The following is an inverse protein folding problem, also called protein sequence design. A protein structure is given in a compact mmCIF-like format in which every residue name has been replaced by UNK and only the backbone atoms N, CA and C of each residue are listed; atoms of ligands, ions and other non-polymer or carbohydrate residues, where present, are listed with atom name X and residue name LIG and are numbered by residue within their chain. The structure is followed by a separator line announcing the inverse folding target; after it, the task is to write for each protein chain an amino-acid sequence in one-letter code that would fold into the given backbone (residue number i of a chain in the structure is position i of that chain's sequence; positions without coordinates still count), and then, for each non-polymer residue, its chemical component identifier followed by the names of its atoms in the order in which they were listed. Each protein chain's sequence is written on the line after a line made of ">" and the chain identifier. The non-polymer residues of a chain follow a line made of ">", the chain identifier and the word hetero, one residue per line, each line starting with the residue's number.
data_IF_745573194869
#
_entry.id   IF_745573194869
#
_cell.length_a   1.000
_cell.length_b   1.000
_cell.length_c   1.000
_cell.angle_alpha   90.00
_cell.angle_beta   90.00
_cell.angle_gamma   90.00
#
_symmetry.space_group_name_H-M   'P 1'
#
loop_
_entity.id
_entity.type
_entity.pdbx_description
1 polymer ?
2 non-polymer ?
3 water ?
#
# COMPACT_ATOMS: atom_id res chain seq x y z
N UNK A 8 -19.88 37.37 9.78
CA UNK A 8 -18.78 36.86 8.91
C UNK A 8 -18.05 35.69 9.56
N UNK A 9 -17.49 34.80 8.73
CA UNK A 9 -16.74 33.63 9.21
C UNK A 9 -15.38 33.50 8.50
N UNK A 10 -14.34 33.27 9.29
CA UNK A 10 -13.00 33.02 8.76
C UNK A 10 -12.85 31.55 8.40
N UNK A 11 -12.25 31.29 7.24
CA UNK A 11 -12.01 29.93 6.77
C UNK A 11 -10.61 29.79 6.16
N UNK A 12 -9.99 28.62 6.37
CA UNK A 12 -8.62 28.39 5.93
C UNK A 12 -8.35 26.95 5.49
N UNK A 13 -7.50 26.80 4.48
CA UNK A 13 -7.12 25.51 3.93
C UNK A 13 -5.61 25.48 3.71
N UNK A 14 -4.95 24.45 4.24
CA UNK A 14 -3.55 24.21 3.94
C UNK A 14 -3.45 23.18 2.82
N UNK A 15 -2.81 23.58 1.72
CA UNK A 15 -2.81 22.79 0.49
C UNK A 15 -2.15 21.42 0.63
N UNK A 16 -0.89 21.39 1.04
CA UNK A 16 -0.15 20.14 1.14
C UNK A 16 -0.13 19.55 2.56
N UNK A 17 -1.20 19.79 3.32
CA UNK A 17 -1.35 19.23 4.67
C UNK A 17 -1.40 17.73 4.65
N UNK A 18 -2.22 17.19 3.75
CA UNK A 18 -2.38 15.75 3.62
C UNK A 18 -1.07 15.08 3.23
N UNK A 19 -0.34 15.71 2.31
CA UNK A 19 0.98 15.24 1.88
C UNK A 19 1.99 15.25 3.03
N UNK A 20 1.97 16.32 3.81
CA UNK A 20 2.85 16.45 4.98
C UNK A 20 2.49 15.46 6.08
N UNK A 21 1.19 15.29 6.32
CA UNK A 21 0.71 14.38 7.35
C UNK A 21 0.99 12.92 6.98
N UNK A 22 0.94 12.61 5.68
CA UNK A 22 1.31 11.28 5.21
C UNK A 22 2.80 11.02 5.35
N UNK A 23 3.60 12.08 5.19
CA UNK A 23 5.04 12.02 5.42
C UNK A 23 5.34 11.61 6.85
N UNK A 24 4.65 12.24 7.80
CA UNK A 24 4.76 11.88 9.22
C UNK A 24 4.19 10.48 9.50
N UNK A 25 3.06 10.15 8.88
CA UNK A 25 2.48 8.80 9.01
C UNK A 25 3.44 7.73 8.50
N UNK A 26 4.12 8.03 7.39
CA UNK A 26 5.14 7.14 6.85
C UNK A 26 6.34 7.00 7.79
N UNK A 27 6.76 8.12 8.38
CA UNK A 27 7.82 8.13 9.39
C UNK A 27 7.48 7.20 10.55
N UNK A 28 6.26 7.32 11.06
CA UNK A 28 5.80 6.52 12.20
C UNK A 28 5.79 5.03 11.89
N UNK A 29 5.49 4.68 10.64
CA UNK A 29 5.48 3.29 10.20
C UNK A 29 6.90 2.70 10.17
N UNK A 30 7.85 3.47 9.65
CA UNK A 30 9.26 3.06 9.62
C UNK A 30 9.84 2.89 11.02
N UNK A 31 9.45 3.78 11.93
CA UNK A 31 9.85 3.71 13.33
C UNK A 31 9.04 2.65 14.08
N UNK A 32 8.03 2.10 13.40
CA UNK A 32 7.13 1.09 13.96
C UNK A 32 6.41 1.60 15.21
N UNK A 33 5.86 2.81 15.10
CA UNK A 33 5.12 3.44 16.18
C UNK A 33 3.64 3.59 15.82
N UNK A 34 2.79 3.34 16.82
CA UNK A 34 1.33 3.45 16.70
C UNK A 34 0.69 2.36 15.82
N UNK A 35 1.50 1.42 15.34
CA UNK A 35 1.03 0.35 14.45
C UNK A 35 0.09 -0.62 15.15
N UNK A 36 -0.93 -1.08 14.43
CA UNK A 36 -1.94 -1.96 15.01
C UNK A 36 -2.16 -3.25 14.21
N UNK A 37 -1.42 -3.38 13.11
CA UNK A 37 -1.49 -4.58 12.27
C UNK A 37 -0.09 -5.03 11.81
N UNK A 38 0.16 -6.33 11.89
CA UNK A 38 1.39 -6.92 11.37
C UNK A 38 1.02 -7.91 10.27
N UNK A 39 1.43 -7.59 9.05
CA UNK A 39 1.15 -8.44 7.90
C UNK A 39 2.25 -9.49 7.73
N UNK A 40 1.89 -10.75 7.93
CA UNK A 40 2.81 -11.86 7.74
C UNK A 40 2.60 -12.46 6.35
N UNK A 41 3.58 -12.24 5.47
CA UNK A 41 3.44 -12.60 4.07
C UNK A 41 4.27 -13.84 3.72
N UNK A 42 3.58 -14.88 3.27
CA UNK A 42 4.22 -16.10 2.78
C UNK A 42 3.81 -16.41 1.35
N UNK A 43 4.79 -16.82 0.55
CA UNK A 43 4.63 -17.01 -0.88
C UNK A 43 5.61 -18.07 -1.37
N UNK A 44 5.27 -18.71 -2.50
CA UNK A 44 6.09 -19.77 -3.09
C UNK A 44 7.57 -19.39 -3.20
N UNK A 45 8.44 -20.30 -2.75
CA UNK A 45 9.90 -20.13 -2.76
C UNK A 45 10.40 -19.00 -1.85
N UNK A 46 9.94 -17.78 -2.13
CA UNK A 46 10.37 -16.56 -1.43
C UNK A 46 10.28 -16.64 0.10
N UNK A 47 11.28 -16.05 0.80
CA UNK A 47 11.31 -16.07 2.27
C UNK A 47 10.15 -15.30 2.90
N UNK A 48 9.81 -15.66 4.13
CA UNK A 48 8.74 -15.00 4.87
C UNK A 48 9.15 -13.57 5.23
N UNK A 49 8.16 -12.69 5.30
CA UNK A 49 8.39 -11.29 5.63
C UNK A 49 7.27 -10.72 6.49
N UNK A 50 7.62 -9.76 7.34
CA UNK A 50 6.67 -9.05 8.19
C UNK A 50 6.62 -7.57 7.84
N UNK A 51 5.42 -7.01 7.82
CA UNK A 51 5.25 -5.58 7.57
C UNK A 51 4.29 -5.01 8.60
N UNK A 52 4.77 -4.06 9.39
CA UNK A 52 3.93 -3.36 10.34
C UNK A 52 3.34 -2.11 9.71
N UNK A 53 2.06 -1.87 9.97
CA UNK A 53 1.35 -0.73 9.41
C UNK A 53 0.21 -0.29 10.32
N UNK A 54 -0.52 0.72 9.86
CA UNK A 54 -1.70 1.23 10.56
C UNK A 54 -2.91 0.88 9.77
N UNK A 55 -3.87 0.21 10.41
CA UNK A 55 -5.08 -0.27 9.74
C UNK A 55 -5.79 0.84 8.98
N UNK A 56 -5.91 2.01 9.60
CA UNK A 56 -6.64 3.13 9.02
C UNK A 56 -5.99 3.67 7.73
N UNK A 57 -4.66 3.60 7.66
CA UNK A 57 -3.93 4.07 6.49
C UNK A 57 -4.12 3.11 5.31
N UNK A 58 -3.99 1.81 5.58
CA UNK A 58 -4.23 0.80 4.55
C UNK A 58 -5.68 0.84 4.10
N UNK A 59 -6.59 0.88 5.08
CA UNK A 59 -8.03 0.95 4.83
C UNK A 59 -8.43 2.12 3.94
N UNK A 60 -7.70 3.22 4.04
CA UNK A 60 -8.00 4.42 3.25
C UNK A 60 -7.40 4.38 1.85
N UNK A 61 -6.73 3.27 1.53
CA UNK A 61 -6.11 3.10 0.22
C UNK A 61 -6.67 1.89 -0.51
N UNK A 62 -7.14 0.91 0.27
CA UNK A 62 -7.65 -0.34 -0.28
C UNK A 62 -8.99 -0.73 0.33
N UNK A 63 -10.03 -0.86 -0.52
CA UNK A 63 -11.35 -1.34 -0.10
C UNK A 63 -11.29 -2.74 0.49
N UNK A 64 -10.36 -3.56 -0.01
CA UNK A 64 -10.12 -4.89 0.54
C UNK A 64 -9.65 -4.80 1.99
N UNK A 65 -8.65 -3.94 2.24
CA UNK A 65 -8.16 -3.71 3.60
C UNK A 65 -9.25 -3.11 4.48
N UNK A 66 -10.02 -2.17 3.92
CA UNK A 66 -11.11 -1.54 4.65
C UNK A 66 -12.14 -2.57 5.12
N UNK A 67 -12.49 -3.51 4.24
CA UNK A 67 -13.39 -4.61 4.57
C UNK A 67 -12.81 -5.51 5.65
N UNK A 68 -11.51 -5.80 5.54
CA UNK A 68 -10.80 -6.67 6.48
C UNK A 68 -10.82 -6.16 7.92
N UNK A 69 -10.76 -4.84 8.10
CA UNK A 69 -10.59 -4.26 9.43
C UNK A 69 -11.87 -3.70 10.06
N UNK A 70 -12.93 -3.56 9.28
CA UNK A 70 -14.19 -2.99 9.79
C UNK A 70 -15.25 -4.05 10.11
N UNK A 78 -2.88 -4.88 18.56
CA UNK A 78 -2.06 -5.49 17.51
C UNK A 78 -2.70 -6.76 16.94
N UNK A 79 -2.98 -6.74 15.64
CA UNK A 79 -3.51 -7.90 14.93
C UNK A 79 -2.49 -8.46 13.93
N UNK A 80 -2.28 -9.77 13.99
CA UNK A 80 -1.44 -10.47 13.03
C UNK A 80 -2.33 -11.01 11.91
N UNK A 81 -1.99 -10.66 10.67
CA UNK A 81 -2.73 -11.14 9.51
C UNK A 81 -1.81 -11.96 8.62
N UNK A 82 -2.22 -13.20 8.33
CA UNK A 82 -1.50 -14.05 7.38
C UNK A 82 -1.94 -13.73 5.95
N UNK A 83 -0.97 -13.43 5.09
CA UNK A 83 -1.25 -13.16 3.68
C UNK A 83 -0.56 -14.19 2.79
N UNK A 84 -1.33 -14.73 1.85
CA UNK A 84 -0.83 -15.69 0.88
C UNK A 84 -1.22 -15.25 -0.52
N UNK A 85 -0.53 -15.79 -1.52
CA UNK A 85 -0.85 -15.53 -2.92
C UNK A 85 -0.30 -14.23 -3.46
N UNK A 86 0.53 -13.55 -2.66
CA UNK A 86 1.18 -12.32 -3.09
C UNK A 86 2.64 -12.30 -2.62
N UNK A 87 3.54 -11.94 -3.54
CA UNK A 87 4.97 -11.83 -3.25
C UNK A 87 5.25 -10.72 -2.27
N UNK A 88 6.10 -10.98 -1.25
CA UNK A 88 6.38 -10.00 -0.20
C UNK A 88 6.83 -8.63 -0.72
N UNK A 89 7.65 -8.62 -1.76
CA UNK A 89 8.16 -7.38 -2.35
C UNK A 89 7.05 -6.60 -3.05
N UNK A 90 6.04 -7.31 -3.54
CA UNK A 90 4.86 -6.68 -4.14
C UNK A 90 4.03 -6.00 -3.05
N UNK A 91 3.81 -6.70 -1.94
CA UNK A 91 3.10 -6.15 -0.79
C UNK A 91 3.80 -4.91 -0.26
N UNK A 92 5.13 -5.01 -0.13
CA UNK A 92 5.98 -3.89 0.28
C UNK A 92 5.74 -2.65 -0.57
N UNK A 93 5.68 -2.82 -1.89
CA UNK A 93 5.48 -1.70 -2.81
C UNK A 93 4.09 -1.07 -2.72
N UNK A 94 3.08 -1.89 -2.40
CA UNK A 94 1.71 -1.40 -2.26
C UNK A 94 1.49 -0.65 -0.95
N UNK A 95 2.09 -1.15 0.14
CA UNK A 95 2.09 -0.44 1.42
C UNK A 95 2.81 0.90 1.29
N UNK A 96 3.95 0.90 0.62
CA UNK A 96 4.68 2.13 0.33
C UNK A 96 3.83 3.10 -0.47
N UNK A 97 3.03 2.58 -1.41
CA UNK A 97 2.12 3.42 -2.17
C UNK A 97 1.04 4.04 -1.29
N UNK A 98 0.51 3.25 -0.36
CA UNK A 98 -0.53 3.72 0.55
C UNK A 98 -0.03 4.91 1.38
N UNK A 99 1.23 4.83 1.82
CA UNK A 99 1.83 5.81 2.72
C UNK A 99 2.55 6.97 2.02
N UNK A 100 2.80 6.84 0.72
CA UNK A 100 3.57 7.86 -0.02
C UNK A 100 2.95 8.33 -1.33
N UNK A 101 1.91 7.64 -1.80
CA UNK A 101 1.25 7.94 -3.08
C UNK A 101 2.14 7.66 -4.30
N UNK A 102 3.28 7.02 -4.07
CA UNK A 102 4.21 6.68 -5.14
C UNK A 102 4.66 5.23 -5.09
N UNK A 103 4.79 4.64 -6.28
CA UNK A 103 5.21 3.25 -6.42
C UNK A 103 6.14 3.13 -7.63
N UNK A 104 7.18 2.31 -7.47
CA UNK A 104 8.11 2.04 -8.56
C UNK A 104 8.45 0.56 -8.57
N UNK A 105 8.75 0.05 -9.76
CA UNK A 105 9.03 -1.36 -9.96
C UNK A 105 9.87 -1.51 -11.21
N UNK A 106 10.61 -2.62 -11.29
CA UNK A 106 11.37 -2.95 -12.49
C UNK A 106 10.44 -3.24 -13.66
N UNK A 107 10.81 -2.72 -14.83
CA UNK A 107 10.04 -2.89 -16.06
C UNK A 107 9.48 -4.30 -16.24
N UNK A 108 10.27 -5.30 -15.86
CA UNK A 108 9.93 -6.71 -16.09
C UNK A 108 8.97 -7.31 -15.06
N UNK A 109 8.57 -6.53 -14.06
CA UNK A 109 7.71 -7.01 -12.98
C UNK A 109 6.40 -6.24 -12.86
N UNK A 110 6.17 -5.30 -13.78
CA UNK A 110 4.96 -4.48 -13.80
C UNK A 110 3.68 -5.32 -13.68
N UNK A 111 3.68 -6.47 -14.36
CA UNK A 111 2.55 -7.41 -14.31
C UNK A 111 2.30 -7.95 -12.90
N UNK A 112 3.38 -8.28 -12.19
CA UNK A 112 3.29 -8.84 -10.85
C UNK A 112 2.68 -7.87 -9.87
N UNK A 113 3.08 -6.61 -9.99
CA UNK A 113 2.58 -5.53 -9.14
C UNK A 113 1.09 -5.29 -9.43
N UNK A 114 0.73 -5.34 -10.71
CA UNK A 114 -0.67 -5.23 -11.15
C UNK A 114 -1.55 -6.30 -10.51
N UNK A 115 -1.05 -7.54 -10.46
CA UNK A 115 -1.77 -8.66 -9.84
C UNK A 115 -2.01 -8.49 -8.35
N UNK A 116 -1.06 -7.86 -7.67
CA UNK A 116 -1.23 -7.50 -6.26
C UNK A 116 -2.22 -6.37 -6.11
N UNK A 117 -2.07 -5.35 -6.96
CA UNK A 117 -2.97 -4.20 -6.98
C UNK A 117 -4.43 -4.58 -7.25
N UNK A 118 -4.65 -5.49 -8.21
CA UNK A 118 -5.97 -6.06 -8.48
C UNK A 118 -6.50 -6.83 -7.27
N UNK A 119 -5.62 -7.61 -6.64
CA UNK A 119 -5.96 -8.40 -5.46
C UNK A 119 -6.46 -7.52 -4.30
N UNK A 120 -5.87 -6.34 -4.13
CA UNK A 120 -6.26 -5.43 -3.06
C UNK A 120 -7.00 -4.19 -3.57
N UNK A 121 -7.49 -4.29 -4.80
CA UNK A 121 -8.37 -3.29 -5.41
C UNK A 121 -7.87 -1.85 -5.30
N UNK A 122 -6.57 -1.66 -5.51
CA UNK A 122 -5.97 -0.34 -5.55
C UNK A 122 -5.97 0.12 -7.01
N UNK A 123 -7.12 0.63 -7.44
CA UNK A 123 -7.46 0.84 -8.85
C UNK A 123 -6.54 1.76 -9.65
N UNK A 124 -5.94 2.73 -8.98
CA UNK A 124 -5.06 3.69 -9.65
C UNK A 124 -3.77 3.02 -10.11
N UNK A 125 -3.23 2.15 -9.25
CA UNK A 125 -2.04 1.36 -9.57
C UNK A 125 -2.38 0.38 -10.69
N UNK A 126 -3.51 -0.32 -10.55
CA UNK A 126 -4.03 -1.22 -11.58
C UNK A 126 -4.05 -0.53 -12.95
N UNK A 127 -4.75 0.60 -13.02
CA UNK A 127 -4.88 1.38 -14.25
C UNK A 127 -3.51 1.77 -14.81
N UNK A 128 -2.63 2.27 -13.94
CA UNK A 128 -1.28 2.70 -14.33
C UNK A 128 -0.46 1.57 -14.96
N UNK A 129 -0.44 0.41 -14.31
CA UNK A 129 0.26 -0.77 -14.82
C UNK A 129 -0.35 -1.26 -16.13
N UNK A 130 -1.68 -1.27 -16.19
CA UNK A 130 -2.42 -1.65 -17.39
C UNK A 130 -2.08 -0.73 -18.56
N UNK A 131 -2.17 0.58 -18.32
CA UNK A 131 -1.86 1.59 -19.33
C UNK A 131 -0.45 1.43 -19.87
N UNK A 132 0.48 1.12 -18.97
CA UNK A 132 1.88 0.90 -19.33
C UNK A 132 2.07 -0.37 -20.14
N UNK A 133 1.40 -1.45 -19.73
CA UNK A 133 1.51 -2.74 -20.41
C UNK A 133 0.88 -2.75 -21.81
N UNK A 134 -0.17 -1.95 -21.99
CA UNK A 134 -0.81 -1.76 -23.30
C UNK A 134 0.15 -1.08 -24.27
N UNK A 135 0.87 -0.07 -23.78
CA UNK A 135 1.90 0.62 -24.55
C UNK A 135 3.06 -0.30 -24.94
N UNK A 136 3.38 -1.26 -24.07
CA UNK A 136 4.46 -2.23 -24.32
C UNK A 136 4.13 -3.25 -25.42
N UNK A 137 3.06 -3.00 -26.16
CA UNK A 137 2.66 -3.83 -27.30
C UNK A 137 1.87 -3.02 -28.33
X LIG B 1 12.71 -5.84 -11.57
X LIG B 1 11.88 -6.12 -10.80
X LIG B 1 11.04 -6.56 -9.98
X LIG B 1 10.63 -7.99 -10.10
X LIG B 1 10.35 -8.68 -8.78
X LIG B 1 11.63 -8.79 -7.95
X LIG B 1 9.85 -10.10 -8.98
X LIG B 1 10.54 -10.94 -9.79
X LIG B 1 10.14 -12.21 -10.00
X LIG B 1 10.94 -13.11 -10.91
X LIG B 1 9.04 -12.69 -9.39
X LIG B 1 8.30 -11.90 -8.57
X LIG B 1 7.18 -12.41 -7.96
X LIG B 1 6.68 -13.72 -8.27
X LIG B 1 8.70 -10.59 -8.34
X LIG B 1 7.87 -9.72 -7.41
X LIG B 1 8.66 -8.51 -6.91
X LIG B 1 9.28 -7.80 -8.11
X LIG B 1 9.77 -6.36 -7.83
X LIG B 1 8.61 -5.44 -7.45
X LIG B 1 10.51 -5.77 -9.02
X LIG B 1 10.65 -4.44 -9.11
#
# INVERSE_FOLDING_TARGET
>A
GSHMASNRTFSYTLEDHTKQAFGIMNELRLSQQLCDVTLQVKYQDAPAAQFMAHKVVLASSSPVFKAMFTNGLREQGMEVVSIEGIHPKVMERLIEFAYTASISMGEKCVLHVMNGAVMYQIDSVVRACSDFLVQQLDPS
>B hetero
1 TX6 N16 C15 C2 C1 C10 C19 C9 N11 C12 C20 N13 C14 O21 C22 C8 C7 C6 C5 C4 C18 C3 O17
#
